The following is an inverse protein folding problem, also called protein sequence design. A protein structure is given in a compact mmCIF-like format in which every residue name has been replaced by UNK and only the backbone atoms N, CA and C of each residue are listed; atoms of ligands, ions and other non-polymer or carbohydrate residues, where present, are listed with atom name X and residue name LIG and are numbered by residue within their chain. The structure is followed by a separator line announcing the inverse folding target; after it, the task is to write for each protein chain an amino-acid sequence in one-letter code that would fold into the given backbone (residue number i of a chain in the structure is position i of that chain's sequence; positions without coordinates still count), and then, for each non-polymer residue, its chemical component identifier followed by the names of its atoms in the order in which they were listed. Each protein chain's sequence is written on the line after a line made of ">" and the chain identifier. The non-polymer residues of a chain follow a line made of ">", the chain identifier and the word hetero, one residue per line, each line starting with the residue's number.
data_IF_285297007331
#
_entry.id   IF_285297007331
#
_cell.length_a   1.000
_cell.length_b   1.000
_cell.length_c   1.000
_cell.angle_alpha   90.00
_cell.angle_beta   90.00
_cell.angle_gamma   90.00
#
_symmetry.space_group_name_H-M   'P 1'
#
loop_
_entity.id
_entity.type
_entity.pdbx_description
1 polymer ?
#
# COMPACT_ATOMS: atom_id res chain seq x y z
N UNK A 1 6.64 -6.63 -0.15
CA UNK A 1 6.51 -6.38 -1.27
C UNK A 1 7.77 -7.33 -2.28
N UNK A 2 7.13 -7.24 -3.24
CA UNK A 2 8.09 -8.18 -4.56
C UNK A 2 9.63 -8.10 -4.54
N UNK A 3 10.03 -8.79 -4.79
CA UNK A 3 11.11 -9.47 -5.30
C UNK A 3 11.65 -8.48 -6.49
N UNK A 4 11.95 -7.06 -6.23
CA UNK A 4 12.89 -6.04 -7.37
C UNK A 4 14.13 -6.68 -8.20
N UNK A 5 14.96 -6.92 -7.63
CA UNK A 5 16.10 -7.88 -8.03
C UNK A 5 15.75 -8.60 -9.62
N UNK A 6 14.40 -8.91 -9.37
CA UNK A 6 14.15 -10.46 -9.99
C UNK A 6 13.36 -10.11 -11.55
N UNK A 7 12.93 -8.76 -11.36
CA UNK A 7 12.59 -7.72 -12.59
C UNK A 7 13.66 -7.48 -13.45
N UNK A 8 12.99 -7.65 -15.22
CA UNK A 8 13.88 -6.70 -15.80
C UNK A 8 14.26 -5.62 -15.50
N UNK A 9 15.08 -5.11 -15.82
CA UNK A 9 15.79 -3.38 -15.56
C UNK A 9 14.72 -2.51 -16.00
N UNK A 10 14.22 -2.35 -17.17
CA UNK A 10 13.04 -1.79 -17.08
C UNK A 10 11.88 -1.67 -16.45
N UNK A 11 11.55 -2.57 -15.85
CA UNK A 11 10.49 -2.82 -14.57
C UNK A 11 11.07 -2.42 -13.35
N UNK A 12 12.53 -2.86 -13.29
CA UNK A 12 12.63 -2.45 -11.82
C UNK A 12 12.88 -0.55 -11.36
N UNK A 13 13.02 -0.49 -12.56
CA UNK A 13 12.84 1.55 -12.59
C UNK A 13 11.49 2.06 -12.41
N UNK A 14 10.44 1.48 -12.72
CA UNK A 14 8.93 1.91 -11.96
C UNK A 14 8.96 1.53 -10.89
N UNK A 15 9.24 0.22 -10.01
CA UNK A 15 8.91 -0.02 -8.86
C UNK A 15 10.48 0.27 -7.89
N UNK A 16 11.86 1.17 -8.26
CA UNK A 16 12.69 1.60 -7.23
C UNK A 16 12.20 2.22 -6.43
N UNK A 17 11.00 2.90 -6.64
CA UNK A 17 10.82 3.68 -5.15
C UNK A 17 10.24 3.18 -3.86
N UNK A 18 10.28 1.94 -4.24
CA UNK A 18 10.03 0.80 -3.06
C UNK A 18 10.90 1.03 -2.16
N UNK A 19 11.96 0.61 -2.64
CA UNK A 19 13.50 0.51 -2.07
C UNK A 19 13.56 2.08 -0.73
N UNK A 20 12.97 3.21 -0.87
CA UNK A 20 12.96 4.08 0.05
C UNK A 20 11.91 3.80 0.76
N UNK A 21 10.72 3.33 0.77
CA UNK A 21 9.27 2.97 2.19
C UNK A 21 9.63 3.02 2.79
N UNK A 22 8.68 3.22 3.94
CA UNK A 22 9.01 3.20 5.52
C UNK A 22 9.18 1.88 5.86
N UNK A 23 8.10 1.09 5.19
CA UNK A 23 7.88 -0.46 5.42
C UNK A 23 8.48 -1.62 4.81
N UNK A 24 9.69 -1.11 4.45
CA UNK A 24 10.91 -2.14 4.09
C UNK A 24 11.60 -2.62 5.56
N UNK A 25 11.57 -3.86 5.49
CA UNK A 25 11.74 -4.64 6.62
C UNK A 25 10.90 -4.89 7.60
N UNK A 26 10.06 -4.49 7.38
CA UNK A 26 8.78 -4.62 8.19
C UNK A 26 7.73 -5.69 7.86
N UNK A 27 7.17 -6.37 9.05
CA UNK A 27 6.77 -7.51 8.58
C UNK A 27 5.53 -7.54 7.50
N UNK A 28 4.99 -8.06 6.49
CA UNK A 28 4.29 -7.64 5.79
C UNK A 28 2.56 -7.72 6.60
N UNK A 29 2.59 -9.16 7.32
CA UNK A 29 1.20 -8.75 8.38
C UNK A 29 0.76 -7.51 8.76
N UNK A 30 1.35 -6.69 8.78
CA UNK A 30 1.10 -5.55 9.27
C UNK A 30 0.26 -4.33 7.95
N UNK A 31 0.31 -4.97 7.06
CA UNK A 31 -0.33 -3.84 5.88
C UNK A 31 -1.26 -4.70 5.37
N UNK A 32 -1.09 -6.49 5.71
CA UNK A 32 -2.36 -7.53 4.87
C UNK A 32 -2.98 -8.03 5.75
N UNK A 33 -4.27 -8.19 5.72
CA UNK A 33 -5.30 -8.51 7.07
C UNK A 33 -5.03 -10.15 6.52
N UNK A 34 -4.76 -11.09 7.73
CA UNK A 34 -5.24 -12.30 7.84
C UNK A 34 -6.85 -12.62 6.58
N UNK A 35 -7.16 -13.88 7.02
CA UNK A 35 -8.92 -14.00 6.50
C UNK A 35 -9.73 -13.87 7.71
N UNK A 36 -10.77 -13.51 7.64
CA UNK A 36 -11.93 -13.22 8.30
C UNK A 36 -11.47 -12.07 9.24
N UNK A 37 -10.25 -11.06 9.49
CA UNK A 37 -9.88 -10.42 10.32
C UNK A 37 -10.63 -9.33 10.43
N UNK A 38 -11.31 -9.13 11.47
CA UNK A 38 -12.56 -7.68 11.49
C UNK A 38 -12.51 -6.82 12.68
N UNK A 39 -13.53 -5.69 12.88
CA UNK A 39 -13.73 -5.14 13.97
C UNK A 39 -12.22 -4.33 14.66
N UNK A 40 -11.71 -4.76 15.92
CA UNK A 40 -10.89 -3.98 16.72
C UNK A 40 -9.59 -4.26 15.92
N UNK A 41 -9.17 -5.05 16.18
CA UNK A 41 -8.02 -5.95 15.59
C UNK A 41 -7.71 -5.51 14.17
N UNK A 42 -8.70 -5.14 13.43
CA UNK A 42 -8.35 -4.82 11.65
C UNK A 42 -8.31 -3.48 11.95
N UNK A 43 -8.84 -2.84 12.99
CA UNK A 43 -8.51 -1.28 13.38
C UNK A 43 -7.51 -1.24 13.37
N UNK A 44 -6.67 -1.67 14.85
CA UNK A 44 -5.80 -1.59 15.36
C UNK A 44 -4.21 -1.96 14.28
N UNK A 45 -4.26 -2.91 13.54
CA UNK A 45 -3.71 -3.14 12.31
C UNK A 45 -3.24 -2.11 11.55
N UNK A 46 -4.64 -1.58 10.68
CA UNK A 46 -5.03 -0.66 9.58
C UNK A 46 -3.75 0.34 10.56
N UNK A 47 -4.48 1.02 11.62
CA UNK A 47 -3.68 2.37 11.89
C UNK A 47 -2.17 2.21 12.08
N UNK A 48 -1.56 0.99 12.68
CA UNK A 48 -0.74 1.16 13.04
C UNK A 48 0.11 0.89 11.44
N UNK A 49 -0.44 0.71 10.21
CA UNK A 49 0.14 0.42 8.93
C UNK A 49 0.19 1.86 8.71
N UNK A 50 -0.54 2.53 8.62
CA UNK A 50 -0.82 3.90 8.38
C UNK A 50 -0.27 5.45 9.00
N UNK A 51 0.18 4.66 10.23
CA UNK A 51 1.58 5.17 11.19
C UNK A 51 2.58 5.37 10.14
N UNK A 52 2.84 4.01 9.80
CA UNK A 52 3.96 4.09 8.51
C UNK A 52 3.92 4.67 7.39
N UNK A 53 3.11 4.89 6.57
CA UNK A 53 2.90 5.61 5.45
C UNK A 53 2.70 7.03 6.13
N UNK A 54 2.59 7.52 7.10
CA UNK A 54 2.66 8.76 7.79
C UNK A 54 3.68 9.55 7.43
N UNK A 55 5.17 8.79 7.88
CA UNK A 55 6.65 9.05 7.69
C UNK A 55 6.82 8.85 6.68
N UNK A 56 6.06 8.12 5.43
CA UNK A 56 7.17 7.69 4.40
C UNK A 56 7.27 8.34 3.01
N UNK A 57 8.68 8.52 2.99
CA UNK A 57 9.25 9.53 2.09
C UNK A 57 8.35 9.61 0.45
N UNK A 58 7.54 8.01 0.33
CA UNK A 58 7.25 7.67 -1.28
C UNK A 58 5.44 7.54 -0.79
N UNK A 59 5.01 7.71 -0.04
CA UNK A 59 3.52 7.71 0.11
C UNK A 59 2.90 8.02 -1.19
N UNK A 60 3.31 8.99 -1.70
CA UNK A 60 2.51 9.17 -2.98
C UNK A 60 2.62 8.51 -3.53
N UNK A 61 3.83 8.14 -4.25
CA UNK A 61 4.06 7.07 -5.50
C UNK A 61 3.45 5.66 -5.20
N UNK A 62 3.78 5.48 -4.07
CA UNK A 62 2.86 4.34 -3.43
C UNK A 62 1.64 4.04 -3.59
N UNK A 63 1.01 4.93 -3.19
CA UNK A 63 -0.80 5.57 -3.23
C UNK A 63 -1.57 5.17 -4.90
N UNK A 64 -0.55 6.04 -5.51
CA UNK A 64 -0.58 5.86 -7.27
C UNK A 64 -0.17 5.16 -7.65
N UNK A 65 0.69 4.04 -7.84
CA UNK A 65 0.51 3.15 -7.56
C UNK A 65 -0.19 2.10 -7.81
N UNK A 66 -1.26 2.34 -6.16
CA UNK A 66 -2.00 1.14 -5.81
C UNK A 66 -2.99 1.52 -6.90
N UNK A 67 -3.65 2.71 -7.00
CA UNK A 67 -4.46 3.08 -7.47
C UNK A 67 -4.57 2.50 -9.13
N UNK A 68 -3.32 2.61 -9.98
CA UNK A 68 -2.99 2.80 -11.10
C UNK A 68 -3.86 1.05 -11.20
N UNK A 69 -2.63 0.44 -10.72
CA UNK A 69 -2.81 -1.09 -10.72
C UNK A 69 -4.31 -2.16 -10.29
N UNK A 70 -4.75 -1.08 -9.31
CA UNK A 70 -5.97 -1.54 -8.42
C UNK A 70 -5.49 -2.61 -7.39
N UNK A 71 -4.80 -2.09 -6.63
CA UNK A 71 -4.35 -3.53 -5.74
C UNK A 71 -5.56 -3.81 -5.04
N UNK A 72 -5.89 -4.96 -4.85
CA UNK A 72 -6.90 -5.57 -4.13
C UNK A 72 -7.26 -5.78 -2.59
N UNK A 73 -5.64 -5.52 -2.03
CA UNK A 73 -5.56 -5.99 -0.82
C UNK A 73 -4.36 -4.92 0.21
N UNK A 74 -4.68 -4.85 1.02
CA UNK A 74 -3.22 -4.47 1.90
C UNK A 74 -3.59 -2.54 2.28
N UNK A 75 -2.92 -2.07 2.90
CA UNK A 75 -2.97 -0.60 3.42
C UNK A 75 -1.65 -0.05 2.06
N UNK A 76 -1.69 1.02 0.98
CA UNK A 76 -0.71 1.20 0.59
C UNK A 76 -0.99 2.76 0.41
N UNK A 77 -0.25 3.10 0.65
CA UNK A 77 -0.13 4.91 0.35
C UNK A 77 -1.06 5.75 1.55
N UNK A 78 -1.15 5.02 2.59
CA UNK A 78 -1.55 5.57 3.63
C UNK A 78 -3.39 5.42 4.13
N UNK A 79 -3.58 4.38 2.76
CA UNK A 79 -5.35 3.92 2.66
C UNK A 79 -5.44 2.28 2.80
N UNK A 80 -6.93 2.90 3.12
CA UNK A 80 -7.37 0.91 3.19
C UNK A 80 -7.49 0.89 1.55
N UNK A 81 -8.09 -0.43 1.16
CA UNK A 81 -8.76 -1.12 0.32
C UNK A 81 -9.80 -0.31 0.12
N UNK A 82 -10.65 -0.14 1.27
CA UNK A 82 -12.00 0.61 1.35
C UNK A 82 -11.96 1.90 0.89
N UNK A 83 -10.46 2.24 1.62
CA UNK A 83 -10.77 4.17 1.14
C UNK A 83 -10.20 4.36 -0.30
N UNK A 84 -9.40 3.26 -1.02
CA UNK A 84 -8.86 3.45 -2.54
C UNK A 84 -10.37 3.65 -3.51
N UNK A 85 -11.12 2.34 -2.86
CA UNK A 85 -11.74 1.92 -3.63
C UNK A 85 -12.87 3.42 -3.77
N UNK A 86 -13.38 3.69 -2.74
CA UNK A 86 -13.97 5.09 -2.91
C UNK A 86 -13.52 6.21 -3.47
N UNK A 87 -12.11 6.42 -3.43
CA UNK A 87 -11.34 7.40 -3.96
C UNK A 87 -11.55 7.30 -5.65
N UNK A 88 -11.25 6.10 -6.15
CA UNK A 88 -11.10 5.41 -7.72
C UNK A 88 -12.71 6.04 -7.78
N UNK A 89 -13.45 5.91 -7.20
CA UNK A 89 -14.84 5.90 -7.62
C UNK A 89 -15.30 7.37 -7.81
N UNK A 90 -14.74 8.28 -7.19
CA UNK A 90 -14.68 10.21 -6.56
C UNK A 90 -14.45 10.41 -8.41
N UNK A 91 -13.25 9.97 -8.60
CA UNK A 91 -11.81 10.14 -9.73
C UNK A 91 -13.11 9.98 -10.90
N UNK A 92 -14.02 8.72 -10.96
CA UNK A 92 -14.78 8.83 -12.03
C UNK A 92 -16.31 9.37 -11.94
N UNK A 93 -16.33 10.03 -11.08
CA UNK A 93 -17.82 11.02 -11.30
C UNK A 93 -17.07 12.27 -11.62
N UNK A 94 -16.33 12.73 -11.25
CA UNK A 94 -16.00 14.28 -11.47
C UNK A 94 -15.43 14.33 -12.58
#
# INVERSE_FOLDING_TARGET
>A
MASIGRLPKALQEVYEWQYDAACVGVDESVFFSPDAERGPSRRAREAAAKALCAVCPVVRECLEHALAVREPYGVWGGLSINERMHLLQDRKTA
#
